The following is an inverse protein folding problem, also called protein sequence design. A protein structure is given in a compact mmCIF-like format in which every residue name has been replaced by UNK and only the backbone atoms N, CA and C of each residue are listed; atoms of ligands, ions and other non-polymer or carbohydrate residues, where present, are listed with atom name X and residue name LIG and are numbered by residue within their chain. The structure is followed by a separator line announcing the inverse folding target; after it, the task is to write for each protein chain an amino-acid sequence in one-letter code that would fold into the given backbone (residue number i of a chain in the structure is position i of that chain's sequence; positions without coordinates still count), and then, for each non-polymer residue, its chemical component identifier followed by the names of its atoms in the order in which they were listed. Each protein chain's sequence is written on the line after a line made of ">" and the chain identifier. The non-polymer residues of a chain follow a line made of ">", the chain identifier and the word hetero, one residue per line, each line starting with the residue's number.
data_IF_700393103556
#
_entry.id   IF_700393103556
#
_cell.length_a   1.000
_cell.length_b   1.000
_cell.length_c   1.000
_cell.angle_alpha   90.00
_cell.angle_beta   90.00
_cell.angle_gamma   90.00
#
_symmetry.space_group_name_H-M   'P 1'
#
loop_
_entity.id
_entity.type
_entity.pdbx_description
1 polymer ?
#
# COMPACT_ATOMS: atom_id res chain seq x y z
N UNK A 1 -20.22 -4.69 8.09
CA UNK A 1 -19.86 -4.05 9.52
C UNK A 1 -21.02 -2.95 9.24
N UNK A 2 -21.43 -3.08 10.36
CA UNK A 2 -22.37 -2.27 10.80
C UNK A 2 -22.63 -0.64 10.67
N UNK A 3 -23.50 0.24 10.38
CA UNK A 3 -23.02 1.77 9.91
C UNK A 3 -22.90 2.47 11.74
N UNK A 4 -23.22 1.86 12.76
CA UNK A 4 -22.48 1.92 14.03
C UNK A 4 -21.30 1.58 14.45
N UNK A 5 -21.33 0.65 14.05
CA UNK A 5 -19.49 0.50 14.26
C UNK A 5 -18.68 1.02 12.93
N UNK A 6 -18.97 1.35 12.08
CA UNK A 6 -18.03 2.22 10.66
C UNK A 6 -17.56 3.73 11.94
N UNK A 7 -19.04 4.34 12.72
CA UNK A 7 -18.85 5.63 12.98
C UNK A 7 -18.63 5.39 14.27
N UNK A 8 -17.97 4.33 15.16
CA UNK A 8 -17.70 4.47 16.50
C UNK A 8 -15.92 3.99 16.17
N UNK A 9 -15.78 3.34 15.45
CA UNK A 9 -14.39 3.42 14.87
C UNK A 9 -13.55 4.43 14.06
N UNK A 10 -14.81 5.17 13.33
CA UNK A 10 -14.36 6.67 13.32
C UNK A 10 -13.68 8.06 14.27
N UNK A 11 -14.93 7.65 15.35
CA UNK A 11 -14.47 7.94 16.58
C UNK A 11 -13.22 7.96 17.46
N UNK A 12 -12.73 6.12 17.23
CA UNK A 12 -11.87 6.50 17.83
C UNK A 12 -10.47 7.00 17.67
N UNK A 13 -10.55 6.86 15.85
CA UNK A 13 -9.23 7.52 15.45
C UNK A 13 -9.66 8.99 15.26
N UNK A 14 -10.56 9.92 14.99
CA UNK A 14 -10.55 11.67 15.44
C UNK A 14 -9.98 11.53 16.67
N UNK A 15 -10.42 10.63 17.87
CA UNK A 15 -9.87 11.19 19.29
C UNK A 15 -8.16 11.35 19.52
N UNK A 16 -7.64 10.38 18.07
CA UNK A 16 -6.16 10.40 18.79
C UNK A 16 -5.51 11.55 17.64
N UNK A 17 -6.38 11.67 16.35
CA UNK A 17 -5.81 12.40 15.17
C UNK A 17 -5.96 14.18 16.01
N UNK A 18 -6.93 14.39 17.04
CA UNK A 18 -7.26 15.61 17.33
C UNK A 18 -6.39 16.31 18.18
N UNK A 19 -5.58 14.79 18.83
CA UNK A 19 -4.76 15.44 20.39
C UNK A 19 -3.85 16.56 19.84
N UNK A 20 -3.47 17.78 20.35
CA UNK A 20 -2.72 18.87 19.88
C UNK A 20 -1.22 18.71 20.92
N UNK A 21 -0.37 17.36 21.05
CA UNK A 21 0.34 18.13 21.65
C UNK A 21 1.05 16.26 21.00
N UNK A 22 0.11 15.25 21.61
CA UNK A 22 1.13 14.32 20.49
C UNK A 22 0.16 13.23 20.15
N UNK A 23 0.27 12.97 18.78
CA UNK A 23 -0.44 11.70 18.15
C UNK A 23 -0.06 9.77 18.68
N UNK A 24 -1.21 9.37 18.97
CA UNK A 24 -0.59 8.01 19.78
C UNK A 24 -0.92 6.84 18.83
N UNK A 25 1.05 6.63 17.89
CA UNK A 25 0.71 6.25 16.50
C UNK A 25 0.79 4.86 17.04
N UNK A 26 0.99 4.14 18.34
CA UNK A 26 0.64 2.81 18.53
C UNK A 26 -1.10 2.29 18.53
N UNK A 27 -1.96 3.09 19.27
CA UNK A 27 -2.92 3.11 18.80
C UNK A 27 -3.36 3.26 17.81
N UNK A 28 -2.80 4.13 16.79
CA UNK A 28 -3.25 3.77 15.61
C UNK A 28 -2.59 2.51 14.76
N UNK A 29 -1.77 2.05 15.05
CA UNK A 29 -1.80 0.75 14.52
C UNK A 29 -2.34 -0.44 14.98
N UNK A 30 -2.83 -0.67 16.46
CA UNK A 30 -4.01 -1.47 16.87
C UNK A 30 -5.12 -0.96 15.88
N UNK A 31 -5.49 -0.02 15.88
CA UNK A 31 -7.25 0.14 15.06
C UNK A 31 -7.03 0.01 13.71
N UNK A 32 -5.58 -0.01 12.89
CA UNK A 32 -5.72 0.08 11.04
C UNK A 32 -5.39 -1.44 10.97
N UNK A 33 -4.96 -2.26 12.01
CA UNK A 33 -5.18 -3.61 11.67
C UNK A 33 -6.53 -4.51 11.36
N UNK A 34 -7.69 -3.65 11.66
CA UNK A 34 -9.24 -3.47 11.44
C UNK A 34 -9.92 -3.25 10.34
N UNK A 35 -8.81 -1.97 10.04
CA UNK A 35 -9.01 -1.48 8.90
C UNK A 35 -9.89 0.18 9.19
N UNK A 36 -8.95 1.20 8.13
CA UNK A 36 -8.61 2.84 8.73
C UNK A 36 -10.12 3.16 7.30
N UNK A 37 -11.01 4.40 8.17
CA UNK A 37 -12.24 4.65 7.08
C UNK A 37 -11.52 5.46 6.30
N UNK A 38 -12.28 5.53 4.90
CA UNK A 38 -12.03 6.17 4.01
C UNK A 38 -11.54 7.58 4.05
N UNK A 39 -12.61 8.40 5.06
CA UNK A 39 -12.69 9.79 5.34
C UNK A 39 -10.94 10.65 5.73
N UNK A 40 -10.59 9.29 6.12
CA UNK A 40 -9.03 9.56 7.37
C UNK A 40 -7.81 8.69 6.78
N UNK A 41 -8.08 8.16 5.63
CA UNK A 41 -7.31 6.97 5.30
C UNK A 41 -5.79 7.60 4.92
N UNK A 42 -5.74 8.66 4.29
CA UNK A 42 -4.54 9.72 3.88
C UNK A 42 -4.29 10.20 5.11
N UNK A 43 -4.45 10.54 6.04
CA UNK A 43 -3.90 11.09 7.18
C UNK A 43 -3.34 10.39 8.07
N UNK A 44 -4.12 8.93 8.37
CA UNK A 44 -3.52 7.98 9.36
C UNK A 44 -2.22 7.43 8.68
N UNK A 45 -2.08 6.67 7.62
CA UNK A 45 -1.13 6.48 6.59
C UNK A 45 -0.11 6.92 6.84
N UNK A 46 0.05 8.79 6.31
CA UNK A 46 1.34 9.60 7.44
C UNK A 46 1.89 9.30 7.91
N UNK A 47 1.18 8.91 9.16
CA UNK A 47 1.96 8.96 10.49
C UNK A 47 2.39 7.32 10.95
N UNK A 48 1.83 6.47 9.86
CA UNK A 48 1.64 4.80 10.04
C UNK A 48 3.26 4.40 9.38
N UNK A 49 3.51 5.10 8.00
CA UNK A 49 4.78 5.18 7.28
C UNK A 49 5.82 6.44 7.77
N UNK A 50 5.47 6.86 8.87
CA UNK A 50 6.24 7.88 9.39
C UNK A 50 6.57 9.10 8.64
N UNK A 51 5.78 9.25 7.85
CA UNK A 51 6.09 10.57 7.08
C UNK A 51 5.42 11.77 7.98
N UNK A 52 4.48 11.99 9.15
CA UNK A 52 3.94 12.75 10.01
C UNK A 52 5.03 12.52 11.13
N UNK A 53 5.06 13.38 11.62
CA UNK A 53 5.75 13.09 13.16
C UNK A 53 4.76 13.11 14.49
N UNK A 54 4.68 11.90 15.51
CA UNK A 54 3.76 12.33 16.45
C UNK A 54 3.71 13.33 17.13
N UNK A 55 5.19 13.62 17.66
CA UNK A 55 4.78 15.41 18.23
C UNK A 55 4.59 16.39 17.54
N UNK A 56 3.65 16.83 18.04
CA UNK A 56 3.04 18.21 17.35
C UNK A 56 3.27 19.77 17.81
N UNK A 57 4.16 19.49 18.76
CA UNK A 57 4.28 20.27 20.15
C UNK A 57 5.78 21.05 19.02
N UNK A 58 6.10 20.60 18.23
CA UNK A 58 7.42 21.09 17.04
C UNK A 58 7.19 21.01 15.79
N UNK A 59 6.01 20.31 15.15
CA UNK A 59 5.55 20.57 13.49
C UNK A 59 4.39 20.76 13.83
N UNK A 60 3.93 21.87 12.83
CA UNK A 60 2.38 22.64 12.46
C UNK A 60 1.60 21.12 11.86
N UNK A 61 0.43 21.71 11.85
CA UNK A 61 -0.70 20.21 11.17
C UNK A 61 -0.48 20.06 9.78
N UNK A 62 0.66 20.92 9.17
CA UNK A 62 0.54 20.91 7.58
C UNK A 62 2.03 20.34 7.29
N UNK A 63 2.24 20.16 6.56
CA UNK A 63 3.83 19.73 5.73
C UNK A 63 4.94 20.86 6.48
N UNK A 64 5.93 20.57 6.57
CA UNK A 64 6.74 21.95 7.24
C UNK A 64 7.21 22.46 5.75
N UNK A 65 6.93 23.73 6.17
CA UNK A 65 6.94 24.61 4.54
C UNK A 65 8.63 23.90 4.10
N UNK A 66 10.09 23.59 4.13
CA UNK A 66 10.55 22.77 4.09
C UNK A 66 10.35 21.56 2.93
N UNK A 67 9.79 20.63 3.36
CA UNK A 67 8.97 19.41 2.47
C UNK A 67 8.81 19.90 1.51
N UNK A 68 7.95 21.02 1.33
CA UNK A 68 7.00 21.65 0.07
C UNK A 68 7.94 22.37 -0.59
N UNK A 69 9.28 22.86 -0.51
CA UNK A 69 9.61 23.83 -1.36
C UNK A 69 10.93 22.86 -1.44
N UNK A 70 11.08 21.50 -0.87
CA UNK A 70 12.01 20.47 -1.18
C UNK A 70 11.50 19.76 -2.68
N UNK A 71 10.36 19.23 -2.15
CA UNK A 71 9.53 18.19 -3.05
C UNK A 71 9.28 19.13 -4.65
N UNK A 72 8.88 20.63 -4.96
CA UNK A 72 9.23 21.48 -5.54
C UNK A 72 10.48 21.99 -6.23
N UNK A 73 11.50 21.10 -5.20
CA UNK A 73 12.74 21.61 -6.16
C UNK A 73 13.69 20.27 -7.14
N UNK A 74 12.42 19.22 -7.01
CA UNK A 74 12.78 17.90 -7.24
C UNK A 74 12.67 18.37 -8.60
N UNK A 75 13.65 17.76 -9.77
CA UNK A 75 13.08 17.57 -11.24
C UNK A 75 11.88 16.34 -11.65
N UNK A 76 11.02 16.54 -12.13
CA UNK A 76 9.99 16.11 -12.82
C UNK A 76 9.63 15.75 -14.17
N UNK A 77 11.18 15.87 -14.74
CA UNK A 77 11.23 16.07 -16.62
C UNK A 77 11.69 14.58 -17.18
N UNK A 78 10.77 13.88 -17.59
CA UNK A 78 11.43 12.96 -18.37
C UNK A 78 9.95 12.79 -19.62
N UNK A 79 10.38 13.48 -20.44
CA UNK A 79 9.20 13.51 -21.72
C UNK A 79 8.73 11.73 -22.10
N UNK A 80 10.02 10.72 -22.33
CA UNK A 80 9.62 9.77 -22.75
C UNK A 80 9.18 8.70 -21.48
N UNK A 81 9.11 8.85 -20.52
CA UNK A 81 8.82 8.17 -19.27
C UNK A 81 7.51 8.71 -19.09
N UNK A 82 7.16 10.30 -19.22
CA UNK A 82 5.86 10.57 -18.68
C UNK A 82 4.94 10.45 -19.48
N UNK A 83 5.13 10.20 -21.22
CA UNK A 83 4.32 9.53 -22.12
C UNK A 83 3.56 8.30 -21.66
N UNK A 84 4.58 7.37 -21.26
CA UNK A 84 4.76 5.94 -20.70
C UNK A 84 3.72 6.07 -19.49
N UNK A 85 3.75 6.97 -18.32
CA UNK A 85 2.96 6.81 -17.82
C UNK A 85 2.02 7.28 -17.68
N UNK A 86 1.55 8.72 -18.92
CA UNK A 86 0.46 8.90 -18.97
C UNK A 86 -0.46 7.44 -19.77
N UNK A 87 0.48 6.63 -20.71
CA UNK A 87 -0.53 5.68 -21.34
C UNK A 87 -1.06 4.76 -20.10
N UNK A 88 -0.46 4.26 -19.14
CA UNK A 88 -0.95 3.55 -17.98
C UNK A 88 -1.58 4.00 -17.15
N UNK A 89 -1.84 5.03 -16.52
CA UNK A 89 -2.25 5.45 -16.12
C UNK A 89 -3.88 5.48 -16.56
N UNK A 90 -4.14 6.22 -17.92
CA UNK A 90 -5.24 5.96 -18.96
C UNK A 90 -5.84 4.86 -18.74
N UNK A 91 -5.00 3.50 -18.90
CA UNK A 91 -4.97 1.82 -19.17
C UNK A 91 -5.38 1.86 -17.14
N UNK A 92 -5.29 1.74 -16.18
CA UNK A 92 -5.20 1.55 -15.01
C UNK A 92 -6.62 2.17 -14.40
N UNK A 93 -7.11 3.47 -14.79
CA UNK A 93 -7.99 4.14 -14.61
C UNK A 93 -9.08 3.69 -14.49
N UNK A 94 -9.42 3.08 -16.19
CA UNK A 94 -10.24 2.60 -17.08
C UNK A 94 -10.78 1.03 -16.25
N UNK A 95 -9.59 0.75 -15.65
CA UNK A 95 -10.06 -0.83 -14.75
C UNK A 95 -10.85 -0.63 -13.28
N UNK A 96 -9.96 0.63 -12.95
CA UNK A 96 -9.63 0.89 -11.62
C UNK A 96 -11.86 1.74 -11.15
N UNK A 97 -12.55 1.64 -10.89
CA UNK A 97 -14.29 2.31 -11.06
C UNK A 97 -13.54 3.48 -9.93
N UNK A 98 -12.70 3.57 -8.90
CA UNK A 98 -12.65 4.12 -8.11
C UNK A 98 -12.03 5.81 -8.48
N UNK A 99 -11.07 5.58 -9.35
CA UNK A 99 -10.49 6.25 -9.97
C UNK A 99 -10.52 6.59 -11.91
N UNK A 100 -12.41 6.49 -11.79
CA UNK A 100 -12.74 6.56 -13.14
C UNK A 100 -13.25 7.70 -13.14
N UNK A 101 -12.83 8.35 -14.12
CA UNK A 101 -13.26 9.90 -14.43
C UNK A 101 -12.31 10.91 -13.81
N UNK A 102 -11.37 10.75 -12.90
CA UNK A 102 -10.25 11.44 -12.38
C UNK A 102 -9.09 12.10 -13.35
N UNK A 103 -8.76 13.42 -12.99
CA UNK A 103 -7.54 13.76 -13.55
C UNK A 103 -6.41 13.83 -12.87
N UNK A 104 -5.88 12.84 -13.27
CA UNK A 104 -4.85 11.89 -11.55
C UNK A 104 -3.34 12.49 -12.69
N UNK A 105 -3.68 12.16 -14.10
CA UNK A 105 -2.42 12.37 -14.80
C UNK A 105 -1.10 12.61 -14.59
N UNK A 106 -1.18 14.13 -14.35
CA UNK A 106 -0.44 15.03 -14.10
C UNK A 106 0.24 14.95 -12.72
N UNK A 107 -0.62 14.37 -11.73
CA UNK A 107 -0.21 14.06 -10.79
C UNK A 107 0.34 12.64 -9.95
N UNK A 108 0.31 11.90 -11.21
CA UNK A 108 0.86 10.68 -11.48
C UNK A 108 2.31 10.84 -11.44
N UNK A 109 2.43 11.42 -13.05
CA UNK A 109 3.36 12.31 -13.15
C UNK A 109 4.63 12.85 -12.69
N UNK A 110 4.19 13.67 -11.72
CA UNK A 110 5.00 14.44 -10.79
C UNK A 110 5.25 13.39 -9.83
N UNK A 111 4.75 12.60 -9.43
CA UNK A 111 5.03 12.06 -8.14
C UNK A 111 5.69 10.63 -8.71
N UNK A 112 5.88 10.18 -9.70
CA UNK A 112 6.74 8.75 -10.20
C UNK A 112 7.82 9.71 -10.80
N UNK A 113 7.98 10.73 -11.55
CA UNK A 113 9.50 11.13 -11.73
C UNK A 113 10.36 11.99 -10.88
N UNK A 114 9.57 12.70 -9.79
CA UNK A 114 10.13 13.09 -8.86
C UNK A 114 10.78 11.96 -7.82
N UNK A 115 10.04 10.82 -7.87
CA UNK A 115 11.07 9.85 -7.38
C UNK A 115 11.86 9.05 -8.21
N UNK A 116 11.62 8.60 -9.71
CA UNK A 116 12.56 7.90 -10.28
C UNK A 116 14.19 8.93 -10.01
N UNK A 117 13.84 10.15 -10.42
CA UNK A 117 15.09 11.03 -10.38
C UNK A 117 15.65 11.29 -9.41
N UNK A 118 15.25 10.96 -8.07
CA UNK A 118 15.70 11.48 -6.78
C UNK A 118 16.30 9.96 -6.84
N UNK A 119 15.87 8.64 -7.14
CA UNK A 119 16.13 7.19 -6.80
C UNK A 119 16.72 6.67 -8.57
N UNK A 120 18.14 7.13 -8.91
CA UNK A 120 18.96 6.68 -10.32
C UNK A 120 18.56 5.24 -10.42
N UNK A 121 18.93 4.59 -9.42
CA UNK A 121 19.20 3.09 -9.71
C UNK A 121 18.05 2.39 -10.07
N UNK A 122 16.54 3.24 -10.19
CA UNK A 122 15.21 2.52 -10.24
C UNK A 122 14.94 2.77 -11.70
N UNK A 123 14.24 1.62 -12.49
CA UNK A 123 13.80 2.05 -14.14
C UNK A 123 12.42 2.12 -13.76
N UNK A 124 11.74 2.64 -14.58
CA UNK A 124 10.51 2.72 -14.64
C UNK A 124 9.62 1.64 -15.09
N UNK A 125 9.04 1.14 -14.71
CA UNK A 125 7.81 0.06 -14.71
C UNK A 125 6.29 0.25 -14.59
N UNK A 126 5.31 -0.05 -15.40
CA UNK A 126 4.19 0.24 -15.51
C UNK A 126 3.60 -0.12 -13.92
N UNK A 127 4.22 -1.16 -12.95
CA UNK A 127 3.87 -1.60 -11.21
C UNK A 127 3.87 0.11 -10.44
N UNK A 128 4.43 1.37 -10.83
CA UNK A 128 5.19 2.26 -10.12
C UNK A 128 3.46 2.68 -10.40
N UNK A 129 2.70 2.52 -11.11
CA UNK A 129 1.68 3.18 -11.62
C UNK A 129 0.28 2.74 -10.42
N UNK A 130 0.25 1.74 -10.48
CA UNK A 130 -0.39 0.47 -9.66
C UNK A 130 0.17 0.85 -8.05
N UNK A 131 1.04 1.02 -7.52
CA UNK A 131 1.87 1.38 -6.16
C UNK A 131 1.59 2.85 -5.89
N UNK A 132 1.40 4.10 -7.07
CA UNK A 132 1.26 4.83 -6.62
C UNK A 132 0.00 5.71 -6.52
N UNK A 133 -0.90 4.57 -6.93
CA UNK A 133 -2.52 5.19 -6.82
C UNK A 133 -3.17 5.42 -5.60
N UNK A 134 -3.26 3.93 -4.60
CA UNK A 134 -3.41 4.34 -3.37
C UNK A 134 -3.45 5.48 -2.74
N UNK A 135 -1.75 5.89 -2.74
CA UNK A 135 -1.58 7.89 -2.45
C UNK A 135 -2.46 8.77 -2.59
N UNK A 136 -2.52 8.88 -4.18
CA UNK A 136 -2.78 9.66 -4.79
C UNK A 136 -4.73 9.92 -4.49
N UNK A 137 -4.56 9.05 -4.85
CA UNK A 137 -6.66 8.58 -3.98
C UNK A 137 -7.10 8.93 -2.84
N UNK A 138 -6.35 8.51 -1.91
CA UNK A 138 -6.36 8.85 -0.28
C UNK A 138 -5.64 10.47 0.29
N UNK A 139 -4.86 10.65 -0.44
CA UNK A 139 -4.04 12.17 0.16
C UNK A 139 -4.20 13.20 -0.88
N UNK A 140 -5.19 14.46 -0.14
CA UNK A 140 -5.34 15.63 -1.20
C UNK A 140 -4.14 16.33 -1.37
N UNK A 141 -3.23 15.93 -0.93
CA UNK A 141 -1.54 17.02 -1.52
C UNK A 141 -0.79 15.99 -1.94
N UNK A 142 -1.15 16.33 -3.86
CA UNK A 142 0.29 15.59 -4.42
C UNK A 142 1.92 15.62 -3.53
N UNK A 143 2.49 16.53 -2.60
CA UNK A 143 3.41 16.41 -2.08
C UNK A 143 3.34 15.35 -0.40
N UNK A 144 2.69 15.17 -0.20
CA UNK A 144 2.12 14.45 0.62
C UNK A 144 2.35 12.74 0.26
N UNK A 145 1.09 12.79 -0.77
CA UNK A 145 1.22 11.38 -1.78
C UNK A 145 3.02 10.73 -2.25
N UNK A 146 3.29 11.50 -2.43
CA UNK A 146 5.15 11.23 -2.75
C UNK A 146 5.89 11.30 -1.69
N UNK A 147 5.66 11.77 -0.41
CA UNK A 147 6.98 11.06 0.20
C UNK A 147 6.01 9.90 1.11
N UNK A 148 4.91 9.86 1.25
CA UNK A 148 4.15 8.24 1.10
C UNK A 148 4.86 7.07 0.38
N UNK A 149 4.72 7.23 -0.73
CA UNK A 149 5.02 6.59 -1.92
C UNK A 149 6.49 6.43 -1.65
N UNK A 150 7.36 7.60 -1.31
CA UNK A 150 8.84 7.38 -1.59
C UNK A 150 8.91 6.06 -0.30
N UNK A 151 8.48 6.42 1.07
CA UNK A 151 8.53 5.77 1.89
C UNK A 151 8.29 4.15 2.02
N UNK A 152 7.14 4.14 1.11
CA UNK A 152 6.75 2.75 0.99
C UNK A 152 7.89 2.05 0.04
N UNK A 153 8.26 2.66 -0.74
CA UNK A 153 9.28 2.02 -1.69
C UNK A 153 10.98 1.94 -1.17
N UNK A 154 11.40 3.01 -0.61
CA UNK A 154 12.38 2.56 0.59
C UNK A 154 12.14 1.42 1.60
N UNK A 155 10.75 1.17 2.41
CA UNK A 155 10.77 0.03 3.02
C UNK A 155 10.70 -1.26 2.16
N UNK A 156 10.52 -1.22 0.90
CA UNK A 156 10.24 -2.35 -0.03
C UNK A 156 11.93 -2.43 -0.66
N UNK A 157 12.58 -1.63 -0.93
CA UNK A 157 14.19 -1.81 -1.79
C UNK A 157 14.82 -2.33 -0.67
N UNK A 158 15.38 -1.69 1.24
CA UNK A 158 15.55 -2.19 1.96
C UNK A 158 15.57 -3.58 2.17
N UNK A 159 14.15 -3.95 2.67
CA UNK A 159 13.98 -5.56 2.73
C UNK A 159 14.26 -6.90 1.63
N UNK A 160 13.66 -6.26 0.74
CA UNK A 160 13.96 -7.70 -0.32
C UNK A 160 14.96 -7.54 -2.05
N UNK A 161 15.81 -7.80 -1.77
CA UNK A 161 16.67 -7.57 -2.94
C UNK A 161 15.86 -8.84 -4.01
N UNK A 162 14.49 -7.91 -5.02
CA UNK A 162 13.79 -8.29 -5.57
C UNK A 162 14.31 -8.48 -6.80
N UNK A 163 15.15 -9.48 -7.23
CA UNK A 163 15.25 -9.54 -8.56
C UNK A 163 14.41 -9.71 -9.88
N UNK A 164 14.42 -9.54 -10.92
CA UNK A 164 13.86 -9.49 -11.68
C UNK A 164 12.97 -10.83 -12.13
N UNK A 165 13.23 -11.76 -11.66
CA UNK A 165 12.64 -13.15 -11.32
C UNK A 165 10.71 -13.31 -10.06
N UNK A 166 11.15 -12.15 -9.69
CA UNK A 166 10.49 -11.61 -8.82
C UNK A 166 8.62 -11.81 -9.55
N UNK A 167 7.63 -12.66 -9.14
CA UNK A 167 6.32 -12.66 -9.31
C UNK A 167 5.56 -11.10 -9.03
N UNK A 168 5.27 -10.67 -10.12
CA UNK A 168 4.30 -9.37 -10.37
C UNK A 168 3.49 -9.64 -8.37
N UNK A 169 3.00 -10.84 -7.87
CA UNK A 169 2.85 -10.14 -6.48
C UNK A 169 3.20 -9.66 -5.44
N UNK A 170 4.52 -10.14 -5.05
CA UNK A 170 5.31 -9.76 -4.48
C UNK A 170 5.91 -8.45 -5.01
N UNK A 171 6.80 -8.20 -6.19
CA UNK A 171 6.96 -6.97 -6.36
C UNK A 171 6.43 -5.85 -6.25
N UNK A 172 4.77 -5.85 -6.42
CA UNK A 172 4.25 -4.93 -6.54
C UNK A 172 3.25 -4.90 -5.47
N UNK A 173 3.02 -6.03 -4.42
CA UNK A 173 2.60 -5.86 -3.73
C UNK A 173 1.01 -6.44 -3.42
N UNK A 174 0.56 -7.24 -4.57
CA UNK A 174 -0.58 -7.46 -5.11
C UNK A 174 -1.62 -5.97 -5.76
N UNK A 175 -0.88 -5.32 -5.30
CA UNK A 175 -1.69 -3.91 -6.30
C UNK A 175 -1.93 -3.59 -7.93
N UNK A 176 -1.92 -4.82 -8.48
CA UNK A 176 -2.51 -4.57 -10.03
C UNK A 176 -3.16 -5.83 -10.32
N UNK A 177 -3.05 -6.79 -9.32
CA UNK A 177 -3.84 -8.03 -8.79
C UNK A 177 -5.22 -8.03 -8.11
N UNK A 178 -5.16 -7.42 -7.45
CA UNK A 178 -6.97 -7.02 -6.46
C UNK A 178 -7.60 -6.20 -6.64
N UNK A 179 -8.54 -6.29 -6.66
CA UNK A 179 -9.56 -4.97 -6.57
C UNK A 179 -8.81 -3.60 -5.32
N UNK A 180 -9.38 -2.94 -6.05
CA UNK A 180 -8.67 -1.79 -5.48
C UNK A 180 -8.91 -1.20 -4.05
N UNK A 181 -10.19 -1.34 -3.68
CA UNK A 181 -10.45 -0.76 -2.22
C UNK A 181 -9.82 -2.19 -1.18
N UNK A 182 -9.46 -3.73 -2.27
CA UNK A 182 -8.83 -4.85 -1.09
C UNK A 182 -7.25 -4.56 -1.00
N UNK A 183 -6.64 -3.87 -1.99
CA UNK A 183 -5.15 -2.96 -1.96
C UNK A 183 -5.60 -1.91 -0.71
N UNK A 184 -6.41 -1.52 -1.08
CA UNK A 184 -6.61 -0.22 0.14
C UNK A 184 -6.26 -0.42 1.97
N UNK A 185 -7.73 -1.48 1.94
CA UNK A 185 -7.76 -2.31 2.92
C UNK A 185 -6.89 -3.49 3.62
N UNK A 186 -5.88 -4.33 2.66
CA UNK A 186 -4.59 -4.91 2.77
C UNK A 186 -3.43 -3.44 3.33
N UNK A 187 -3.30 -2.50 2.76
CA UNK A 187 -2.08 -2.19 3.39
C UNK A 187 -2.36 -0.68 4.59
N UNK A 188 -3.96 -0.58 5.01
CA UNK A 188 -4.06 -0.43 5.85
C UNK A 188 -3.62 -1.52 7.59
N UNK A 189 -3.60 -2.53 6.89
CA UNK A 189 -3.07 -3.70 8.29
C UNK A 189 -1.13 -3.77 7.87
N UNK A 190 -0.85 -3.57 6.36
CA UNK A 190 0.49 -3.16 5.86
C UNK A 190 1.76 -1.98 7.09
N UNK A 191 0.78 -0.94 6.39
CA UNK A 191 1.63 0.25 7.70
C UNK A 191 1.47 -0.47 9.26
N UNK A 192 0.16 -0.48 9.39
CA UNK A 192 0.24 -0.78 11.22
C UNK A 192 0.69 -1.67 11.94
N UNK A 193 1.60 -2.78 10.92
CA UNK A 193 3.12 -3.66 11.47
C UNK A 193 4.33 -3.27 11.14
N UNK A 194 5.01 -3.60 12.07
CA UNK A 194 6.58 -3.22 12.12
C UNK A 194 7.19 -4.11 10.45
N UNK A 195 6.82 -5.49 10.14
CA UNK A 195 7.30 -6.07 9.48
C UNK A 195 6.66 -6.66 7.92
N UNK A 196 5.80 -5.79 7.17
CA UNK A 196 5.06 -6.04 6.72
C UNK A 196 5.70 -6.90 5.48
N UNK A 197 6.40 -7.09 4.95
CA UNK A 197 7.06 -7.82 3.79
C UNK A 197 7.64 -9.08 4.28
N UNK A 198 7.76 -9.85 5.59
CA UNK A 198 7.99 -10.46 5.62
C UNK A 198 6.63 -11.79 5.93
N UNK A 199 5.18 -10.65 6.55
CA UNK A 199 3.91 -11.55 6.50
C UNK A 199 3.53 -11.27 4.87
N UNK A 200 3.85 -10.61 4.08
CA UNK A 200 3.48 -10.62 2.54
C UNK A 200 3.48 -12.24 1.87
N UNK A 201 4.36 -12.55 1.70
CA UNK A 201 4.51 -13.88 0.69
C UNK A 201 3.28 -14.78 1.60
N UNK A 202 3.19 -14.89 3.07
CA UNK A 202 2.23 -15.58 3.40
C UNK A 202 0.85 -15.15 3.09
N UNK A 203 0.60 -13.96 3.06
CA UNK A 203 -0.84 -13.32 2.49
C UNK A 203 -0.52 -14.01 0.95
N UNK A 204 -0.21 -13.66 -0.12
CA UNK A 204 0.14 -14.24 -1.49
C UNK A 204 -0.52 -15.85 -1.32
N UNK A 205 0.18 -16.79 -0.25
CA UNK A 205 0.04 -18.26 0.28
C UNK A 205 -1.79 -18.56 0.73
N UNK A 206 -2.17 -17.42 1.48
CA UNK A 206 -3.56 -17.43 1.62
C UNK A 206 -4.55 -17.19 1.16
N UNK A 207 -4.50 -15.89 -0.17
CA UNK A 207 -4.86 -15.67 -1.30
C UNK A 207 -5.25 -17.33 -2.27
N UNK A 208 -4.18 -17.78 -2.55
CA UNK A 208 -3.49 -18.85 -3.45
C UNK A 208 -4.83 -20.09 -2.77
N UNK A 209 -4.67 -20.16 -1.73
CA UNK A 209 -5.42 -21.36 -0.90
C UNK A 209 -7.14 -20.64 -0.67
N UNK A 210 -6.97 -19.96 -0.87
CA UNK A 210 -8.60 -19.30 -0.61
C UNK A 210 -9.04 -19.48 -2.54
N UNK A 211 -8.31 -19.18 -3.32
CA UNK A 211 -8.64 -19.71 -4.59
C UNK A 211 -8.83 -21.01 -5.11
N UNK A 212 -8.31 -21.70 -4.77
CA UNK A 212 -7.79 -23.23 -5.03
C UNK A 212 -8.60 -24.19 -5.37
N UNK A 213 -9.98 -23.76 -4.64
CA UNK A 213 -11.25 -24.90 -5.23
C UNK A 213 -11.57 -24.29 -6.15
N UNK A 214 -11.57 -23.25 -6.77
CA UNK A 214 -11.83 -22.42 -8.09
C UNK A 214 -10.84 -22.29 -9.26
N UNK A 215 -9.87 -22.89 -8.82
CA UNK A 215 -8.95 -23.31 -9.88
C UNK A 215 -8.97 -24.71 -9.99
N UNK A 216 -9.15 -25.97 -9.63
CA UNK A 216 -8.87 -27.27 -9.45
C UNK A 216 -9.70 -27.62 -11.13
N UNK A 217 -10.99 -27.06 -11.33
CA UNK A 217 -11.53 -27.45 -12.30
C UNK A 217 -11.33 -26.94 -13.67
N UNK A 218 -10.62 -25.64 -13.69
CA UNK A 218 -10.22 -24.69 -14.68
C UNK A 218 -8.83 -24.60 -15.83
N UNK A 219 -9.17 -24.33 -16.89
CA UNK A 219 -8.16 -24.65 -18.17
C UNK A 219 -6.76 -23.18 -17.19
N UNK A 220 -5.77 -23.68 -18.28
CA UNK A 220 -4.34 -23.16 -17.85
C UNK A 220 -4.69 -21.27 -18.06
N UNK A 221 -5.51 -20.81 -19.32
CA UNK A 221 -5.53 -19.86 -19.69
C UNK A 221 -6.48 -19.18 -18.68
N UNK A 222 -7.96 -20.02 -18.29
CA UNK A 222 -8.70 -19.58 -17.19
C UNK A 222 -8.27 -18.84 -16.07
N UNK A 223 -7.05 -20.32 -15.45
CA UNK A 223 -6.19 -19.71 -13.86
C UNK A 223 -5.44 -18.74 -14.23
N UNK A 224 -4.93 -18.35 -15.40
CA UNK A 224 -3.71 -16.94 -15.18
C UNK A 224 -5.00 -15.46 -15.66
N UNK A 225 -5.97 -16.11 -16.06
CA UNK A 225 -6.78 -15.19 -16.22
C UNK A 225 -7.60 -14.61 -14.75
N UNK A 226 -7.63 -14.93 -13.78
CA UNK A 226 -7.99 -15.39 -12.36
C UNK A 226 -6.90 -15.18 -11.54
N UNK A 227 -5.86 -15.46 -12.06
CA UNK A 227 -4.36 -15.01 -11.06
C UNK A 227 -4.08 -13.85 -11.23
N UNK A 228 -3.93 -12.87 -12.50
CA UNK A 228 -3.98 -11.92 -12.88
C UNK A 228 -4.69 -10.61 -12.81
N UNK A 229 -5.77 -11.44 -12.18
CA UNK A 229 -7.20 -10.09 -11.68
C UNK A 229 -8.08 -11.42 -10.46
N UNK A 230 -7.69 -10.96 -9.55
CA UNK A 230 -8.43 -11.68 -8.43
C UNK A 230 -9.64 -11.25 -8.36
N UNK A 231 -10.36 -12.15 -7.89
CA UNK A 231 -11.82 -11.40 -7.28
C UNK A 231 -11.75 -10.90 -6.25
N UNK A 232 -12.96 -9.89 -5.69
CA UNK A 232 -12.90 -9.82 -4.21
C UNK A 232 -12.62 -10.12 -3.38
N UNK A 233 -11.63 -10.12 -2.37
CA UNK A 233 -11.71 -11.09 -1.31
C UNK A 233 -11.65 -10.51 0.06
N UNK A 234 -12.09 -11.58 1.01
CA UNK A 234 -12.16 -10.85 2.07
C UNK A 234 -10.81 -10.60 3.11
N UNK A 235 -10.24 -9.40 3.05
CA UNK A 235 -9.35 -9.06 3.48
C UNK A 235 -8.84 -9.40 5.03
N UNK A 236 -9.74 -9.15 5.59
CA UNK A 236 -9.81 -9.63 7.25
C UNK A 236 -9.28 -11.30 7.16
N UNK A 237 -9.93 -12.27 6.53
CA UNK A 237 -9.70 -13.48 6.44
C UNK A 237 -8.59 -13.76 6.00
N UNK A 238 -7.99 -13.32 4.89
CA UNK A 238 -6.82 -13.23 4.35
C UNK A 238 -5.43 -13.41 4.68
N UNK A 239 -5.42 -12.27 5.87
CA UNK A 239 -5.14 -11.41 6.61
C UNK A 239 -4.68 -12.98 7.94
N UNK A 240 -6.06 -13.15 8.49
CA UNK A 240 -5.95 -14.31 9.23
C UNK A 240 -5.33 -15.33 8.74
N UNK A 241 -5.41 -16.16 8.17
CA UNK A 241 -5.17 -17.06 7.62
C UNK A 241 -3.54 -16.66 7.35
N UNK A 242 -3.07 -15.70 6.40
CA UNK A 242 -1.77 -15.36 6.59
C UNK A 242 -0.89 -15.20 7.81
N UNK A 243 -1.51 -14.83 9.01
CA UNK A 243 -1.15 -14.56 10.03
C UNK A 243 -0.92 -16.52 10.67
N UNK A 244 -2.00 -17.06 10.66
CA UNK A 244 -1.76 -18.90 11.26
C UNK A 244 -1.01 -18.94 10.73
N UNK A 245 -0.49 -19.06 9.01
CA UNK A 245 0.51 -19.82 8.21
C UNK A 245 1.62 -19.99 8.31
N UNK A 246 2.21 -18.49 8.82
CA UNK A 246 3.42 -18.11 9.42
C UNK A 246 3.66 -18.48 10.58
N UNK A 247 2.39 -18.58 11.87
CA UNK A 247 2.82 -19.24 13.13
C UNK A 247 3.22 -20.40 13.09
N UNK A 248 2.76 -21.36 11.72
CA UNK A 248 2.54 -22.84 11.61
C UNK A 248 4.27 -23.06 11.15
N UNK A 249 4.58 -21.87 9.86
CA UNK A 249 5.55 -22.47 9.56
C UNK A 249 7.18 -22.01 10.86
N UNK A 250 6.57 -21.29 11.52
CA UNK A 250 7.42 -20.70 12.78
C UNK A 250 7.61 -21.86 14.10
N UNK A 251 6.39 -22.57 14.39
CA UNK A 251 6.78 -23.83 15.15
C UNK A 251 7.40 -24.99 14.60
N UNK A 252 7.25 -25.25 13.14
CA UNK A 252 7.49 -26.35 12.59
C UNK A 252 9.45 -26.28 12.64
N UNK A 253 9.63 -24.81 12.27
CA UNK A 253 11.05 -24.77 12.53
C UNK A 253 12.04 -24.75 13.61
N UNK A 254 11.34 -24.40 14.63
CA UNK A 254 11.33 -24.68 16.38
C UNK A 254 11.40 -25.88 17.01
N UNK A 255 10.88 -26.69 15.86
CA UNK A 255 10.78 -28.44 16.09
C UNK A 255 12.11 -28.53 15.86
N UNK A 256 11.96 -28.29 14.73
CA UNK A 256 13.26 -29.29 13.46
C UNK A 256 14.78 -28.86 14.12
N UNK A 257 14.94 -27.56 14.47
CA UNK A 257 15.98 -27.04 15.72
C UNK A 257 16.52 -27.95 16.88
N UNK A 258 14.82 -27.69 17.08
CA UNK A 258 15.39 -29.00 18.51
C UNK A 258 15.90 -30.14 18.63
N UNK A 259 15.37 -31.16 17.68
CA UNK A 259 15.58 -32.31 17.07
C UNK A 259 17.54 -32.31 16.89
N UNK A 260 17.88 -30.97 16.70
CA UNK A 260 19.49 -31.27 16.02
C UNK A 260 20.41 -31.10 17.35
#
# INVERSE_FOLDING_TARGET
>A
MDQDDILSSLKDYEEILQSEVYVDVDRLRILARHGVPQQIRGEVWKYLLGVERADRCKSPITIPPQRLEEYGQIDKTDPDVAKRIRGEVNRYQRKVKELEGKHFAEQFENVILAYLNTNRNVEYTPGLVALCAPFLYCLDKECDAYYCFERMMQAIDEEVDLNEWVTSWLQNLLAKEMAFEDVLRLWDVYFAILDPLELHPFVCLAILRHVKEKLEDLEQSEIRTILLRLPRLNIRMIVAEAVNLRHETWERQISEDAEL
#
